data_IF_444027606013
#
_entry.id   IF_444027606013
#
_cell.length_a   1.000
_cell.length_b   1.000
_cell.length_c   1.000
_cell.angle_alpha   90.00
_cell.angle_beta   90.00
_cell.angle_gamma   90.00
#
_symmetry.space_group_name_H-M   'P 1'
#
loop_
_entity.id
_entity.type
_entity.pdbx_description
1 polymer ?
#
# COMPACT_ATOMS: atom_id res chain seq x y z
N UNK A 1 -14.90 -36.39 29.31
CA UNK A 1 -13.43 -37.42 29.81
C UNK A 1 -12.30 -36.88 29.42
N UNK A 2 -11.66 -36.48 30.88
CA UNK A 2 -10.27 -36.00 30.90
C UNK A 2 -9.00 -37.13 30.92
N UNK A 3 -7.99 -37.37 29.77
CA UNK A 3 -7.09 -37.78 30.45
C UNK A 3 -5.46 -37.02 29.52
N UNK A 4 -5.12 -36.61 30.84
CA UNK A 4 -3.58 -37.09 31.24
C UNK A 4 -2.34 -37.49 30.14
N UNK A 5 -1.81 -36.18 30.29
CA UNK A 5 0.08 -36.54 30.52
C UNK A 5 1.28 -37.32 30.34
N UNK A 6 2.38 -36.47 30.02
CA UNK A 6 3.51 -36.86 30.59
C UNK A 6 4.75 -36.99 29.43
N UNK A 7 5.34 -36.01 29.21
CA UNK A 7 6.59 -36.06 28.96
C UNK A 7 7.70 -37.15 28.03
N UNK A 8 8.41 -36.06 27.28
CA UNK A 8 9.92 -36.67 26.99
C UNK A 8 10.73 -35.80 26.73
N UNK A 9 11.86 -35.45 27.48
CA UNK A 9 13.35 -34.83 27.66
C UNK A 9 14.01 -35.63 26.56
N UNK A 10 14.66 -36.12 26.10
CA UNK A 10 15.90 -35.97 25.33
C UNK A 10 17.58 -34.98 25.09
N UNK A 11 18.30 -35.22 25.67
CA UNK A 11 19.38 -34.55 25.92
C UNK A 11 20.06 -36.21 25.42
N UNK A 12 21.15 -35.63 23.74
CA UNK A 12 22.21 -36.50 23.98
C UNK A 12 23.62 -35.60 24.27
N UNK A 13 23.94 -35.51 24.58
CA UNK A 13 25.66 -35.50 24.18
C UNK A 13 26.64 -36.09 23.20
N UNK A 14 27.39 -35.64 22.98
CA UNK A 14 28.32 -36.48 22.05
C UNK A 14 29.74 -35.52 21.44
N UNK A 15 30.87 -35.74 22.79
CA UNK A 15 31.84 -35.20 23.07
C UNK A 15 32.76 -35.61 21.94
N UNK A 16 34.45 -35.73 21.93
CA UNK A 16 35.30 -36.23 21.31
C UNK A 16 35.54 -34.86 20.29
N UNK A 17 37.18 -34.24 19.77
CA UNK A 17 38.45 -35.16 20.55
C UNK A 17 38.97 -33.63 20.59
N UNK A 18 39.81 -33.00 21.50
CA UNK A 18 41.03 -32.58 21.51
C UNK A 18 42.10 -33.16 21.16
N UNK A 19 42.79 -32.47 19.70
CA UNK A 19 44.61 -33.31 19.78
C UNK A 19 45.21 -32.16 19.77
N UNK A 20 45.71 -32.06 21.01
CA UNK A 20 47.33 -31.44 21.11
C UNK A 20 48.13 -31.39 19.86
N UNK A 21 48.27 -30.51 19.38
CA UNK A 21 50.00 -30.74 18.72
C UNK A 21 50.83 -29.79 19.72
N UNK A 22 51.81 -30.34 20.37
CA UNK A 22 52.77 -29.58 21.16
C UNK A 22 54.03 -29.51 20.32
N UNK A 23 54.18 -28.65 19.38
CA UNK A 23 55.74 -27.92 18.55
C UNK A 23 56.17 -26.68 19.24
N UNK A 24 57.23 -27.05 19.97
CA UNK A 24 58.33 -26.42 20.01
C UNK A 24 58.26 -24.91 20.52
N UNK A 25 59.55 -24.26 21.36
CA UNK A 25 59.03 -22.82 22.03
C UNK A 25 60.28 -22.45 20.66
N UNK A 26 59.63 -21.41 20.15
CA UNK A 26 60.76 -19.92 19.84
C UNK A 26 59.98 -18.85 19.02
N UNK A 27 59.62 -17.60 19.63
CA UNK A 27 58.95 -16.34 19.22
C UNK A 27 60.57 -16.46 18.30
N UNK A 28 60.11 -16.43 16.91
CA UNK A 28 61.24 -15.48 15.54
C UNK A 28 60.58 -14.46 15.77
N UNK A 29 61.43 -13.46 15.88
CA UNK A 29 60.88 -11.93 15.86
C UNK A 29 61.05 -11.50 14.94
N UNK A 30 59.43 -11.94 14.24
CA UNK A 30 59.37 -11.33 12.63
C UNK A 30 59.28 -9.63 12.72
N UNK A 31 60.32 -9.11 11.96
CA UNK A 31 60.50 -7.85 11.83
C UNK A 31 58.85 -7.48 11.28
N UNK A 32 58.33 -5.98 11.82
CA UNK A 32 57.10 -5.31 11.63
C UNK A 32 57.41 -4.67 10.49
N UNK A 33 56.16 -5.39 9.35
CA UNK A 33 55.69 -5.36 8.32
C UNK A 33 55.02 -3.90 8.52
N UNK A 34 55.23 -2.84 8.22
CA UNK A 34 53.87 -1.91 8.37
C UNK A 34 53.10 -2.00 7.45
N UNK A 35 52.31 -3.12 7.81
CA UNK A 35 50.73 -3.00 7.13
C UNK A 35 50.37 -1.90 7.17
N UNK A 36 50.44 -1.18 6.48
CA UNK A 36 49.20 0.01 5.71
C UNK A 36 48.36 -0.32 5.44
N UNK A 37 47.02 -1.03 6.08
CA UNK A 37 45.91 -1.24 6.01
C UNK A 37 45.95 -0.20 4.90
N UNK A 38 45.00 -0.43 3.83
CA UNK A 38 44.57 0.45 2.84
C UNK A 38 43.34 1.46 3.87
N UNK A 39 43.19 2.80 4.08
CA UNK A 39 42.34 3.20 4.92
C UNK A 39 40.89 3.10 4.22
N UNK A 40 40.14 2.87 4.64
CA UNK A 40 38.84 2.58 3.96
C UNK A 40 38.08 3.88 3.38
N UNK A 41 38.38 3.70 1.90
CA UNK A 41 38.22 4.92 0.78
C UNK A 41 36.75 5.10 1.08
N UNK A 42 36.19 6.29 1.32
CA UNK A 42 35.30 6.69 1.69
C UNK A 42 33.97 6.25 0.33
N UNK A 43 33.19 5.71 1.05
CA UNK A 43 32.23 5.33 -0.25
C UNK A 43 31.19 6.81 0.27
N UNK A 44 31.28 7.02 -1.88
CA UNK A 44 30.26 7.78 -1.56
C UNK A 44 28.95 7.35 -1.36
N UNK A 45 28.52 8.35 -0.36
CA UNK A 45 26.90 8.35 0.45
C UNK A 45 25.99 8.44 -0.79
N UNK A 46 25.96 6.64 -1.73
CA UNK A 46 24.71 6.83 -2.70
C UNK A 46 23.69 6.78 -1.79
N UNK A 47 23.06 8.32 -1.88
CA UNK A 47 21.66 8.08 -0.97
C UNK A 47 20.72 7.23 -2.20
N UNK A 48 20.70 6.19 -1.51
CA UNK A 48 19.23 5.29 -2.28
C UNK A 48 18.14 6.84 -2.70
N UNK A 49 17.77 6.97 -3.33
CA UNK A 49 16.43 7.47 -3.71
C UNK A 49 15.13 7.59 -2.33
N UNK A 50 15.38 8.38 -1.96
CA UNK A 50 14.01 8.45 -1.09
C UNK A 50 12.55 7.86 -2.14
N UNK A 51 12.24 6.14 -1.39
CA UNK A 51 11.29 5.60 -1.76
C UNK A 51 9.78 6.42 -1.66
N UNK A 52 8.40 5.90 -1.82
CA UNK A 52 7.49 6.22 -1.50
C UNK A 52 7.18 5.73 0.26
N UNK A 53 6.64 6.72 0.93
CA UNK A 53 6.41 5.95 2.36
C UNK A 53 5.51 4.57 2.50
N UNK A 54 6.95 4.43 3.22
CA UNK A 54 6.54 2.63 4.04
C UNK A 54 5.10 2.39 3.87
N UNK A 55 4.24 3.65 4.71
CA UNK A 55 2.97 3.18 5.27
C UNK A 55 2.06 3.31 4.53
N UNK A 56 2.26 3.68 3.50
CA UNK A 56 1.15 3.50 1.62
C UNK A 56 1.63 2.06 1.27
N UNK A 57 2.21 1.39 1.38
CA UNK A 57 2.55 0.32 0.72
C UNK A 57 2.08 -1.29 1.33
N UNK A 58 1.24 -1.48 0.22
CA UNK A 58 0.26 -2.96 0.53
C UNK A 58 -1.06 -2.52 0.15
N UNK A 59 -1.76 -3.49 0.45
CA UNK A 59 -3.34 -3.82 0.12
C UNK A 59 -4.27 -3.03 0.94
N UNK A 60 -5.19 -2.34 -0.16
CA UNK A 60 -6.34 -1.54 1.06
C UNK A 60 -7.80 -1.80 0.60
N UNK A 61 -8.38 -1.58 1.70
CA UNK A 61 -9.52 -1.36 1.49
C UNK A 61 -10.23 0.34 2.13
N UNK A 62 -11.44 0.64 1.25
CA UNK A 62 -11.93 1.83 1.88
C UNK A 62 -13.20 1.23 2.62
N UNK A 63 -13.29 2.24 3.90
CA UNK A 63 -14.19 1.55 4.93
C UNK A 63 -15.50 2.68 4.96
N UNK A 64 -14.84 4.22 4.74
CA UNK A 64 -15.88 5.10 4.39
C UNK A 64 -15.31 5.67 3.61
N UNK A 65 -15.97 6.44 2.52
CA UNK A 65 -15.45 7.13 1.61
C UNK A 65 -16.51 8.14 0.99
N UNK A 66 -16.25 9.50 0.84
CA UNK A 66 -17.16 10.53 0.75
C UNK A 66 -16.42 11.06 -0.90
N UNK A 67 -17.05 11.17 -1.94
CA UNK A 67 -16.66 11.78 -3.07
C UNK A 67 -17.69 12.94 -3.95
N UNK A 68 -17.16 14.29 -4.64
CA UNK A 68 -17.72 14.59 -5.12
C UNK A 68 -17.70 14.35 -6.31
N UNK A 69 -19.26 14.00 -7.36
CA UNK A 69 -19.56 13.02 -8.26
C UNK A 69 -20.54 13.81 -9.12
N UNK A 70 -19.96 14.29 -10.35
CA UNK A 70 -20.56 14.90 -11.83
C UNK A 70 -21.83 13.97 -12.08
N UNK A 71 -23.14 13.91 -11.23
CA UNK A 71 -23.98 13.28 -12.03
C UNK A 71 -24.91 13.40 -12.91
N UNK A 72 -25.16 15.13 -12.88
CA UNK A 72 -26.18 15.42 -13.99
C UNK A 72 -24.70 16.41 -14.58
N UNK A 73 -24.79 16.48 -15.77
CA UNK A 73 -24.39 17.83 -16.86
C UNK A 73 -24.34 19.40 -16.23
N UNK A 74 -25.27 19.57 -15.98
CA UNK A 74 -26.46 20.98 -15.49
C UNK A 74 -26.00 21.74 -14.34
N UNK A 75 -26.03 20.26 -13.38
CA UNK A 75 -25.80 20.18 -11.90
C UNK A 75 -23.74 20.23 -11.69
N UNK A 76 -24.28 20.93 -10.08
CA UNK A 76 -22.85 20.99 -9.42
C UNK A 76 -22.53 19.50 -8.90
N UNK A 77 -21.36 19.14 -8.79
CA UNK A 77 -20.81 17.86 -8.51
C UNK A 77 -21.50 18.19 -6.73
N UNK A 78 -22.31 16.63 -6.98
CA UNK A 78 -22.93 16.33 -5.66
C UNK A 78 -22.29 15.33 -4.75
N UNK A 79 -22.42 14.97 -3.36
CA UNK A 79 -21.95 14.21 -2.69
C UNK A 79 -22.08 12.95 -2.52
N UNK A 80 -21.24 12.18 -2.66
CA UNK A 80 -21.43 10.35 -3.16
C UNK A 80 -20.63 10.35 -1.69
N UNK A 81 -21.36 9.29 -0.69
CA UNK A 81 -20.59 8.10 -0.08
C UNK A 81 -20.65 6.59 -0.49
N UNK A 82 -19.31 5.95 -0.13
CA UNK A 82 -19.20 4.78 -0.74
C UNK A 82 -18.62 3.56 0.56
N UNK A 83 -17.98 2.40 0.16
CA UNK A 83 -16.93 1.70 0.41
C UNK A 83 -16.24 0.51 -0.03
N UNK A 84 -16.01 0.10 0.09
CA UNK A 84 -15.69 -1.68 -0.32
C UNK A 84 -14.01 -1.14 -1.56
N UNK A 85 -14.18 -0.17 -2.24
CA UNK A 85 -12.75 -0.36 -3.55
C UNK A 85 -12.06 -1.19 -2.72
N UNK A 86 -11.15 -1.45 -3.54
CA UNK A 86 -9.66 -2.36 -3.08
C UNK A 86 -8.49 -1.50 -3.60
N UNK A 87 -7.56 -1.07 -2.88
CA UNK A 87 -6.18 -0.29 -3.50
C UNK A 87 -5.07 -1.59 -3.50
N UNK A 88 -4.15 -1.48 -4.50
CA UNK A 88 -2.86 -2.05 -3.89
C UNK A 88 -1.54 -1.07 -4.44
N UNK A 89 -0.88 -0.69 -3.60
CA UNK A 89 -0.13 -0.17 -3.73
C UNK A 89 1.80 -0.92 -3.52
N UNK A 90 2.34 -0.42 -4.85
CA UNK A 90 3.68 -1.13 -5.22
C UNK A 90 4.51 -0.08 -4.71
N UNK A 91 5.85 -0.55 -4.04
CA UNK A 91 6.98 -0.15 -3.79
C UNK A 91 7.90 0.96 -5.36
N UNK A 92 7.53 -0.12 -6.26
CA UNK A 92 8.24 0.56 -7.42
C UNK A 92 7.30 1.92 -8.10
N UNK A 93 5.88 2.59 -7.25
CA UNK A 93 5.22 3.57 -7.53
C UNK A 93 4.24 3.32 -8.99
N UNK A 94 3.84 1.42 -8.65
CA UNK A 94 2.85 0.88 -9.61
C UNK A 94 1.32 0.89 -8.49
N UNK A 95 0.37 0.80 -8.86
CA UNK A 95 -0.92 0.42 -7.93
C UNK A 95 -1.97 0.42 -8.87
N UNK A 96 -2.71 -0.83 -8.38
CA UNK A 96 -4.05 -1.06 -9.21
C UNK A 96 -5.33 -0.75 -8.10
N UNK A 97 -6.49 -0.45 -8.67
CA UNK A 97 -7.96 -0.15 -7.96
C UNK A 97 -8.31 -1.14 -8.36
N UNK A 98 -9.35 -1.60 -7.93
CA UNK A 98 -10.73 -2.63 -8.07
C UNK A 98 -11.95 -2.60 -7.49
N UNK A 99 -13.13 -2.65 -8.43
CA UNK A 99 -14.21 -2.14 -7.51
C UNK A 99 -15.21 -3.57 -7.81
N UNK A 100 -15.26 -4.53 -7.38
CA UNK A 100 -16.42 -5.85 -7.65
C UNK A 100 -17.88 -4.81 -7.02
N UNK A 101 -18.67 -4.42 -8.15
CA UNK A 101 -19.98 -3.55 -8.04
C UNK A 101 -20.27 -2.96 -7.10
N UNK A 102 -19.08 -2.13 -6.85
CA UNK A 102 -19.29 -0.98 -5.81
C UNK A 102 -20.21 -0.13 -5.66
N UNK A 103 -20.92 0.11 -4.41
CA UNK A 103 -22.26 1.08 -4.88
C UNK A 103 -21.81 2.42 -4.10
N UNK A 104 -22.30 3.20 -5.03
CA UNK A 104 -22.46 4.55 -4.71
C UNK A 104 -23.62 5.42 -4.17
N UNK A 105 -23.66 6.09 -2.75
CA UNK A 105 -25.05 6.68 -2.91
C UNK A 105 -24.79 7.92 -2.61
N UNK A 106 -25.82 8.70 -3.30
CA UNK A 106 -25.99 9.67 -2.97
C UNK A 106 -27.44 10.67 -2.88
N UNK A 107 -27.76 11.66 -2.99
CA UNK A 107 -29.08 12.61 -2.93
C UNK A 107 -28.85 13.69 -3.59
N UNK A 108 -30.70 14.18 -4.63
CA UNK A 108 -30.26 15.18 -5.07
C UNK A 108 -31.82 15.60 -5.31
N UNK A 109 -32.49 16.48 -4.54
CA UNK A 109 -33.65 16.99 -4.40
C UNK A 109 -34.76 15.96 -3.41
N UNK A 110 -34.14 15.17 -3.01
CA UNK A 110 -35.03 14.58 -2.07
C UNK A 110 -35.50 12.50 -2.62
N UNK A 111 -34.37 13.04 -3.86
CA UNK A 111 -34.57 11.60 -4.45
C UNK A 111 -32.52 10.88 -4.38
N UNK A 112 -33.33 9.12 -4.15
CA UNK A 112 -31.78 8.66 -4.05
C UNK A 112 -31.13 8.63 -5.32
N UNK A 113 -29.90 8.59 -5.61
CA UNK A 113 -28.92 8.62 -6.48
C UNK A 113 -28.12 7.26 -6.28
N UNK A 114 -27.79 6.71 -7.21
CA UNK A 114 -27.02 5.47 -7.37
C UNK A 114 -25.71 5.08 -8.30
N UNK A 115 -24.64 5.35 -8.09
CA UNK A 115 -23.89 4.76 -9.19
C UNK A 115 -23.57 3.23 -8.88
N UNK A 116 -22.86 2.20 -9.81
CA UNK A 116 -22.31 0.62 -9.39
C UNK A 116 -21.12 0.69 -10.11
N UNK A 117 -19.66 1.19 -9.81
CA UNK A 117 -18.60 1.13 -10.08
C UNK A 117 -17.88 -0.48 -10.29
N UNK A 118 -17.53 -0.96 -11.45
CA UNK A 118 -17.16 -2.14 -11.64
C UNK A 118 -16.15 -2.32 -12.62
N UNK A 119 -14.99 -3.22 -12.24
CA UNK A 119 -14.24 -3.38 -12.91
C UNK A 119 -12.44 -2.45 -12.05
N UNK A 120 -11.35 -2.50 -13.26
CA UNK A 120 -9.88 -2.22 -12.28
C UNK A 120 -9.50 -1.02 -13.67
N UNK A 121 -8.59 -0.52 -12.00
CA UNK A 121 -7.33 0.90 -12.94
C UNK A 121 -6.14 0.01 -12.76
N UNK A 122 -5.18 0.18 -13.35
CA UNK A 122 -4.26 0.27 -13.29
C UNK A 122 -3.48 1.29 -13.01
N UNK A 123 -2.56 1.92 -12.53
CA UNK A 123 -2.16 3.25 -12.00
C UNK A 123 -0.58 3.57 -11.53
N UNK A 124 -0.18 4.41 -11.96
CA UNK A 124 1.11 5.13 -11.27
C UNK A 124 0.89 5.98 -10.20
N UNK A 125 1.94 6.33 -9.17
CA UNK A 125 1.38 6.66 -7.78
C UNK A 125 3.11 7.32 -7.59
N UNK A 126 3.11 8.59 -6.90
CA UNK A 126 4.05 9.24 -6.16
C UNK A 126 3.19 9.74 -4.79
N UNK A 127 4.24 9.40 -3.72
CA UNK A 127 3.81 10.55 -2.52
C UNK A 127 4.65 11.07 -2.11
N UNK A 128 4.56 12.52 -1.37
CA UNK A 128 5.19 13.14 -0.20
C UNK A 128 4.97 12.55 0.60
N UNK A 129 5.61 13.21 2.13
CA UNK A 129 4.75 12.81 3.20
C UNK A 129 3.60 13.32 4.06
N UNK A 130 3.21 14.33 2.70
CA UNK A 130 1.71 14.38 3.15
C UNK A 130 0.74 14.03 2.03
N UNK A 131 1.30 14.33 0.92
CA UNK A 131 0.48 14.19 -0.64
C UNK A 131 0.20 13.11 -1.59
N UNK A 132 -0.59 12.36 -1.63
CA UNK A 132 -0.77 11.29 -2.55
C UNK A 132 -0.51 12.03 -4.09
N UNK A 133 0.07 11.67 -4.97
CA UNK A 133 -0.25 12.51 -6.73
C UNK A 133 -0.23 10.44 -7.56
N UNK A 134 -1.62 10.66 -7.58
CA UNK A 134 -1.99 9.76 -8.66
C UNK A 134 -2.12 9.98 -10.21
N UNK A 135 -1.26 9.19 -11.13
CA UNK A 135 -0.85 9.71 -12.40
C UNK A 135 -1.76 8.95 -13.21
N UNK A 136 -1.87 9.59 -14.97
CA UNK A 136 -2.66 8.56 -15.65
C UNK A 136 -2.43 7.31 -16.01
N UNK A 137 -3.53 6.73 -15.77
CA UNK A 137 -3.97 5.09 -15.41
C UNK A 137 -3.20 4.32 -16.73
N UNK A 138 -2.20 2.89 -16.43
CA UNK A 138 -1.71 2.64 -17.52
C UNK A 138 -2.52 1.28 -18.20
N UNK A 139 -3.66 1.04 -17.50
CA UNK A 139 -4.50 0.21 -18.49
C UNK A 139 -5.59 0.23 -17.34
N UNK A 140 -7.10 0.45 -18.06
CA UNK A 140 -8.22 0.26 -17.57
C UNK A 140 -9.50 -0.63 -17.89
N UNK A 141 -10.12 -1.50 -17.03
CA UNK A 141 -11.45 -2.00 -17.60
C UNK A 141 -12.12 -1.41 -16.41
N UNK A 142 -13.21 -0.18 -16.88
CA UNK A 142 -13.95 0.30 -15.61
C UNK A 142 -15.45 0.91 -16.16
N UNK A 143 -16.45 0.04 -15.95
CA UNK A 143 -17.64 1.00 -15.73
C UNK A 143 -18.24 1.37 -15.25
N UNK A 144 -19.34 2.40 -15.16
CA UNK A 144 -20.19 2.96 -14.01
C UNK A 144 -21.69 2.97 -14.58
N UNK A 145 -22.69 2.17 -14.08
CA UNK A 145 -23.34 2.22 -14.06
C UNK A 145 -24.73 3.52 -13.24
N UNK A 146 -25.23 4.85 -14.00
CA UNK A 146 -25.61 5.37 -13.05
C UNK A 146 -27.46 5.26 -13.02
N UNK A 147 -28.14 5.40 -12.09
CA UNK A 147 -29.00 4.95 -11.35
C UNK A 147 -29.59 6.19 -10.78
N UNK A 148 -31.07 6.59 -11.24
CA UNK A 148 -31.90 7.87 -10.33
C UNK A 148 -33.12 7.05 -10.41
N UNK A 149 -34.17 7.97 -9.46
CA UNK A 149 -35.79 7.81 -9.59
C UNK A 149 -36.22 6.98 -11.04
N UNK A 150 -35.76 7.05 -11.99
CA UNK A 150 -36.42 6.31 -13.55
C UNK A 150 -35.38 4.66 -13.72
N UNK A 151 -34.54 4.15 -12.56
CA UNK A 151 -33.84 3.25 -12.92
C UNK A 151 -32.63 3.71 -13.55
N UNK A 152 -32.04 2.60 -14.33
CA UNK A 152 -30.68 2.76 -15.03
C UNK A 152 -30.52 3.82 -16.22
N UNK A 153 -30.38 4.87 -16.26
CA UNK A 153 -29.89 6.15 -16.93
C UNK A 153 -28.68 6.09 -18.01
N UNK A 154 -27.54 5.52 -17.16
CA UNK A 154 -26.36 5.17 -18.31
C UNK A 154 -25.66 4.21 -17.78
N UNK A 155 -25.10 3.28 -18.71
CA UNK A 155 -23.75 2.82 -18.52
C UNK A 155 -22.64 3.40 -19.09
N UNK A 156 -21.37 4.08 -18.60
CA UNK A 156 -20.34 4.73 -19.17
C UNK A 156 -19.22 3.62 -19.18
N UNK A 157 -18.49 3.23 -19.87
CA UNK A 157 -16.77 2.93 -19.85
C UNK A 157 -15.81 4.17 -19.95
N UNK A 158 -15.63 4.46 -18.60
CA UNK A 158 -14.09 5.60 -18.14
C UNK A 158 -12.87 5.29 -19.18
N UNK A 159 -12.57 6.07 -20.32
CA UNK A 159 -11.45 6.05 -20.83
C UNK A 159 -10.40 6.43 -20.06
N UNK A 160 -9.04 5.55 -20.06
CA UNK A 160 -7.93 5.56 -18.95
C UNK A 160 -8.15 7.60 -18.34
N UNK A 161 -8.23 8.64 -19.35
CA UNK A 161 -7.64 9.78 -18.97
C UNK A 161 -8.53 10.57 -17.61
N UNK A 162 -9.45 9.86 -17.33
CA UNK A 162 -9.88 11.23 -15.78
C UNK A 162 -9.10 11.26 -14.75
N UNK A 163 -8.51 12.63 -14.74
CA UNK A 163 -8.03 12.68 -13.40
C UNK A 163 -8.95 12.11 -12.03
N UNK A 164 -7.67 11.49 -11.32
CA UNK A 164 -7.66 10.63 -10.04
C UNK A 164 -8.11 11.89 -9.34
N UNK A 165 -8.82 11.91 -7.85
CA UNK A 165 -8.61 12.80 -7.01
C UNK A 165 -7.38 13.14 -6.59
N UNK A 166 -7.11 14.16 -6.39
CA UNK A 166 -5.69 15.40 -5.94
C UNK A 166 -5.79 14.96 -4.38
N UNK A 167 -5.14 14.32 -3.65
CA UNK A 167 -5.30 14.19 -2.07
C UNK A 167 -4.00 15.09 -1.69
N UNK A 168 -4.79 16.40 -1.07
CA UNK A 168 -4.30 17.34 -0.63
C UNK A 168 -3.53 16.78 0.92
N UNK A 169 -3.96 15.87 1.86
CA UNK A 169 -3.51 15.15 2.54
C UNK A 169 -3.98 13.73 3.14
N UNK A 170 -2.88 13.12 3.99
CA UNK A 170 -2.88 12.27 4.31
C UNK A 170 -2.16 11.09 5.48
N UNK A 171 -2.70 10.98 6.15
CA UNK A 171 -2.46 10.32 7.57
C UNK A 171 -2.75 8.53 7.66
N UNK A 172 -1.37 7.76 7.83
CA UNK A 172 -1.40 6.54 8.44
C UNK A 172 -1.32 6.45 9.80
N UNK A 173 -2.21 5.53 9.87
CA UNK A 173 -2.02 5.02 11.43
C UNK A 173 -2.25 3.85 11.83
N UNK A 174 -1.12 2.96 11.95
CA UNK A 174 -1.27 1.47 12.19
C UNK A 174 -1.76 1.22 11.22
N UNK A 175 -2.82 0.33 10.91
CA UNK A 175 -3.82 -0.47 9.69
C UNK A 175 -4.63 0.70 8.90
N UNK A 176 -4.63 2.13 9.81
CA UNK A 176 -5.47 3.22 8.99
C UNK A 176 -4.73 3.97 8.01
N UNK A 177 -5.38 4.34 6.98
CA UNK A 177 -4.98 5.31 5.83
C UNK A 177 -6.26 6.24 5.69
N UNK A 178 -6.08 7.48 6.23
CA UNK A 178 -6.75 8.44 5.67
C UNK A 178 -6.57 9.25 4.94
N UNK A 179 -7.30 9.83 3.69
CA UNK A 179 -6.89 10.83 2.53
C UNK A 179 -8.09 11.74 2.63
N UNK A 180 -7.72 12.99 2.63
CA UNK A 180 -8.53 13.97 2.07
C UNK A 180 -7.87 15.25 1.18
N UNK A 181 -9.10 15.60 1.03
CA UNK A 181 -8.63 17.28 0.09
C UNK A 181 -9.57 18.39 0.67
N UNK A 182 -9.03 19.83 -0.06
CA UNK A 182 -10.16 20.45 0.24
C UNK A 182 -11.90 20.74 -0.91
N UNK A 183 -11.66 20.09 -1.36
CA UNK A 183 -13.22 19.86 -2.40
C UNK A 183 -13.98 18.93 -2.24
N UNK A 184 -13.94 17.91 -0.91
CA UNK A 184 -14.62 17.52 -0.20
C UNK A 184 -14.53 15.95 -0.35
N UNK A 185 -13.72 15.70 -0.90
CA UNK A 185 -12.99 14.11 -0.51
C UNK A 185 -12.57 13.67 0.30
N UNK A 186 -13.10 13.05 1.00
CA UNK A 186 -12.58 12.40 2.38
C UNK A 186 -12.90 10.59 2.16
N UNK A 187 -11.74 10.10 2.98
CA UNK A 187 -11.58 8.77 2.61
C UNK A 187 -10.82 7.80 3.91
N UNK A 188 -11.36 7.08 4.12
CA UNK A 188 -10.96 6.24 5.56
C UNK A 188 -10.76 4.70 4.56
N UNK A 189 -10.00 3.96 5.10
CA UNK A 189 -8.90 2.62 4.68
C UNK A 189 -8.11 2.15 5.60
N UNK A 190 -8.87 0.62 5.22
CA UNK A 190 -8.19 -0.38 6.47
C UNK A 190 -7.19 -0.80 5.40
N UNK A 191 -6.38 -1.17 6.20
CA UNK A 191 -5.17 -2.72 5.24
C UNK A 191 -5.74 -4.14 5.42
N UNK A 192 -5.43 -4.52 4.52
CA UNK A 192 -6.05 -6.37 4.07
C UNK A 192 -4.83 -6.99 3.93
N UNK A 193 -5.28 -8.18 4.48
CA UNK A 193 -4.05 -9.25 4.56
C UNK A 193 -3.43 -9.95 3.27
N UNK A 194 -3.92 -8.44 2.18
CA UNK A 194 -2.92 -8.68 0.60
C UNK A 194 -1.44 -8.56 0.72
N UNK A 195 -1.19 -8.02 -0.33
CA UNK A 195 0.28 -7.34 -0.71
C UNK A 195 0.93 -6.78 0.75
N UNK A 196 1.70 -7.57 1.05
CA UNK A 196 3.00 -6.95 2.49
C UNK A 196 2.68 -5.74 3.24
N UNK A 197 2.82 -6.13 4.40
CA UNK A 197 2.57 -5.45 5.38
C UNK A 197 3.82 -4.74 5.90
N UNK A 198 4.70 -3.77 5.22
CA UNK A 198 5.40 -2.78 4.99
C UNK A 198 5.62 -1.68 6.70
N UNK A 199 5.45 -2.34 7.64
CA UNK A 199 5.73 -1.12 9.00
C UNK A 199 6.90 -0.91 9.38
#
# INVERSE_FOLDING_TARGET
MVLFVIAGCAVLAGGGLTAAVLADDRPRQVTSVAAGRPSPTVREDTTRPVGPPLCLIGSWRTVEEQVMVKFYTNEDPLPFTTSGRAYEFRPDGTGTERMDNVVFHGTFQGNELRLVGNGFIDFTWTATDRAITYSSPTRSEFTWAYYDQRGLVETQTIPSEQLRHEVDDYACQGTQLLESNARGYRSVWARTAGLGVYG
#
